data_IF_713598607026
#
_entry.id   IF_713598607026
#
_cell.length_a   1.000
_cell.length_b   1.000
_cell.length_c   1.000
_cell.angle_alpha   90.00
_cell.angle_beta   90.00
_cell.angle_gamma   90.00
#
_symmetry.space_group_name_H-M   'P 1'
#
loop_
_entity.id
_entity.type
_entity.pdbx_description
1 polymer ?
#
# COMPACT_ATOMS: atom_id res chain seq x y z
N UNK A 1 -8.03 -5.18 8.35
CA UNK A 1 -6.53 -5.53 7.52
C UNK A 1 -5.97 -6.77 7.19
N UNK A 2 -6.42 -7.01 6.03
CA UNK A 2 -6.21 -8.32 5.99
C UNK A 2 -5.00 -8.51 4.73
N UNK A 3 -3.40 -9.04 5.25
CA UNK A 3 -2.73 -9.46 4.25
C UNK A 3 -2.34 -10.57 3.74
N UNK A 4 -2.26 -10.54 2.58
CA UNK A 4 -1.57 -11.43 1.63
C UNK A 4 -0.33 -11.81 1.05
N UNK A 5 0.42 -12.11 1.24
CA UNK A 5 1.93 -12.14 0.59
C UNK A 5 2.06 -13.50 -0.33
N UNK A 6 2.38 -13.20 -1.53
CA UNK A 6 2.93 -13.35 -2.77
C UNK A 6 4.16 -13.80 -2.83
N UNK A 7 5.06 -14.43 -3.24
CA UNK A 7 6.54 -14.66 -3.30
C UNK A 7 6.91 -15.39 -4.51
N UNK A 8 7.12 -14.72 -6.28
CA UNK A 8 7.64 -15.79 -7.14
C UNK A 8 8.29 -16.25 -7.29
N UNK A 9 9.71 -15.92 -6.69
CA UNK A 9 11.38 -16.52 -7.32
C UNK A 9 11.52 -17.33 -5.89
N UNK A 10 11.28 -16.81 -5.06
CA UNK A 10 12.01 -17.69 -3.79
C UNK A 10 10.96 -18.33 -2.89
N UNK A 11 11.25 -18.89 -1.38
CA UNK A 11 10.01 -19.22 -0.44
C UNK A 11 9.80 -18.04 0.49
N UNK A 12 8.80 -18.10 0.72
CA UNK A 12 8.25 -17.14 1.99
C UNK A 12 8.60 -17.69 2.96
N UNK A 13 9.51 -17.52 3.50
CA UNK A 13 10.03 -17.93 5.03
C UNK A 13 9.01 -17.10 6.14
N UNK A 14 8.85 -17.97 7.06
CA UNK A 14 8.27 -17.42 8.52
C UNK A 14 8.71 -15.54 8.81
N UNK A 15 10.42 -15.79 8.76
CA UNK A 15 11.36 -14.73 9.03
C UNK A 15 10.69 -13.48 7.62
N UNK A 16 10.38 -13.53 6.62
CA UNK A 16 10.06 -13.06 5.61
C UNK A 16 8.55 -12.11 5.90
N UNK A 17 8.15 -12.98 6.30
CA UNK A 17 6.96 -13.06 6.45
C UNK A 17 6.44 -12.38 7.69
N UNK A 18 6.65 -12.48 8.82
CA UNK A 18 6.94 -11.65 9.94
C UNK A 18 7.83 -10.30 9.80
N UNK A 19 8.42 -10.11 9.25
CA UNK A 19 9.30 -9.17 8.50
C UNK A 19 8.43 -7.87 8.08
N UNK A 20 7.48 -8.52 6.69
CA UNK A 20 6.54 -7.49 6.39
C UNK A 20 4.98 -7.30 7.06
N UNK A 21 4.88 -8.25 7.88
CA UNK A 21 3.60 -7.95 8.69
C UNK A 21 3.96 -7.26 9.87
N UNK A 22 5.16 -7.11 10.18
CA UNK A 22 5.25 -6.22 11.22
C UNK A 22 5.73 -4.11 10.61
N UNK A 23 6.19 -4.25 9.29
CA UNK A 23 6.58 -3.34 8.67
C UNK A 23 5.08 -2.42 8.09
N UNK A 24 4.67 -3.31 7.34
CA UNK A 24 3.15 -2.91 7.05
C UNK A 24 2.29 -2.70 8.37
N UNK A 25 2.31 -3.29 9.38
CA UNK A 25 1.10 -2.96 10.69
C UNK A 25 1.90 -1.31 11.21
N UNK A 26 3.50 -1.23 10.81
CA UNK A 26 3.60 -0.11 11.28
C UNK A 26 3.14 1.41 10.48
N UNK A 27 2.99 1.20 9.09
CA UNK A 27 2.78 2.21 8.05
C UNK A 27 1.57 2.06 8.09
N UNK A 28 0.48 1.60 8.29
CA UNK A 28 -0.64 1.27 7.72
C UNK A 28 -1.42 0.81 9.07
N UNK A 29 -0.69 0.66 9.97
CA UNK A 29 -2.26 0.28 11.44
C UNK A 29 -2.87 1.11 11.92
N UNK A 30 -2.78 2.98 11.67
CA UNK A 30 -3.24 4.21 11.67
C UNK A 30 -4.27 3.86 10.66
N UNK A 31 -4.60 3.21 9.36
CA UNK A 31 -5.47 3.23 8.73
C UNK A 31 -6.28 1.92 8.69
N UNK A 32 -5.57 0.87 9.65
CA UNK A 32 -6.45 -0.57 9.78
C UNK A 32 -7.48 -0.89 9.66
N UNK A 33 -8.42 -0.37 10.11
CA UNK A 33 -10.11 -0.13 10.16
C UNK A 33 -10.56 0.25 8.45
N UNK A 34 -9.98 1.04 7.81
CA UNK A 34 -10.17 1.26 6.61
C UNK A 34 -9.64 0.37 5.28
N UNK A 35 -8.49 -0.30 5.91
CA UNK A 35 -8.30 -1.17 4.84
C UNK A 35 -8.66 -2.56 5.08
N UNK A 36 -9.25 -2.90 3.53
CA UNK A 36 -9.73 -4.16 3.38
C UNK A 36 -9.02 -5.25 3.24
N UNK A 37 -8.03 -4.95 2.21
CA UNK A 37 -6.98 -5.49 1.73
C UNK A 37 -5.47 -5.17 1.40
N UNK A 38 -4.62 -5.42 1.68
CA UNK A 38 -2.98 -5.96 1.31
C UNK A 38 -2.34 -6.81 1.10
N UNK A 39 -2.21 -6.68 -1.00
CA UNK A 39 -1.45 -7.99 -1.75
C UNK A 39 -0.02 -7.06 -1.29
N UNK A 40 1.04 -8.16 -1.43
CA UNK A 40 2.35 -8.16 -1.20
C UNK A 40 2.77 -9.21 -2.63
N UNK A 41 3.24 -8.03 -3.70
CA UNK A 41 4.19 -9.21 -4.42
C UNK A 41 5.75 -9.54 -3.82
N UNK A 42 5.95 -10.12 -4.54
CA UNK A 42 7.51 -10.31 -4.52
C UNK A 42 8.16 -10.83 -5.73
N UNK A 43 9.08 -10.61 -6.14
CA UNK A 43 9.82 -10.97 -7.89
C UNK A 43 11.02 -10.56 -8.52
N UNK A 44 12.09 -11.50 -8.80
CA UNK A 44 13.40 -10.81 -8.81
C UNK A 44 13.02 -10.67 -10.38
N UNK A 45 13.10 -9.29 -10.81
CA UNK A 45 13.93 -8.54 -12.43
C UNK A 45 14.71 -9.13 -13.29
N UNK A 46 15.41 -10.06 -13.45
CA UNK A 46 16.25 -10.51 -14.60
C UNK A 46 16.25 -10.01 -15.86
N UNK A 47 16.85 -9.12 -15.98
CA UNK A 47 17.49 -8.26 -17.31
C UNK A 47 18.38 -8.59 -17.41
N UNK A 48 18.27 -8.70 -19.27
CA UNK A 48 19.55 -9.17 -20.07
C UNK A 48 21.05 -8.91 -19.76
N UNK A 49 20.97 -8.08 -18.71
CA UNK A 49 22.12 -7.28 -18.13
C UNK A 49 22.92 -7.85 -17.41
N UNK A 50 22.13 -8.82 -16.28
CA UNK A 50 22.63 -9.63 -15.00
C UNK A 50 22.68 -8.95 -14.26
N UNK A 51 21.71 -7.67 -13.43
CA UNK A 51 21.48 -7.01 -12.39
C UNK A 51 20.58 -7.82 -11.64
N UNK A 52 20.65 -8.14 -10.31
CA UNK A 52 19.96 -8.90 -9.35
C UNK A 52 18.77 -7.72 -8.57
N UNK A 53 18.13 -7.37 -9.49
CA UNK A 53 16.84 -6.26 -8.89
C UNK A 53 15.60 -7.09 -8.09
N UNK A 54 15.85 -7.22 -7.04
CA UNK A 54 14.56 -7.43 -6.29
C UNK A 54 13.48 -6.31 -6.48
N UNK A 55 12.11 -6.65 -6.75
CA UNK A 55 10.93 -6.50 -6.70
C UNK A 55 9.95 -6.48 -5.72
N UNK A 56 9.52 -5.25 -5.22
CA UNK A 56 7.89 -5.09 -4.75
C UNK A 56 7.24 -4.46 -4.92
N UNK A 57 5.90 -5.54 -5.22
CA UNK A 57 4.66 -4.50 -5.45
C UNK A 57 3.54 -4.72 -4.11
N UNK A 58 3.34 -3.83 -3.47
CA UNK A 58 2.38 -3.34 -2.44
C UNK A 58 0.82 -2.79 -3.31
N UNK A 59 -0.19 -3.48 -2.92
CA UNK A 59 -1.73 -3.06 -3.82
C UNK A 59 -2.59 -3.21 -1.99
N UNK A 60 -3.26 -2.22 -2.29
CA UNK A 60 -3.95 -2.10 -1.06
C UNK A 60 -5.50 -1.38 -1.36
N UNK A 61 -6.09 -1.77 -1.26
CA UNK A 61 -7.76 -1.55 -1.13
C UNK A 61 -8.57 -0.97 0.12
N UNK A 62 -9.10 -0.01 0.06
CA UNK A 62 -9.06 0.78 1.60
C UNK A 62 -10.70 1.54 1.12
N UNK A 63 -11.66 0.75 1.36
CA UNK A 63 -13.24 1.70 1.45
C UNK A 63 -13.36 1.40 -0.07
N UNK A 64 -13.93 3.33 0.27
CA UNK A 64 -14.31 4.07 -0.58
C UNK A 64 -13.12 5.08 -1.23
N UNK A 65 -12.17 4.23 -1.48
CA UNK A 65 -10.60 5.25 -1.92
C UNK A 65 -10.62 4.24 -3.15
N UNK A 66 -9.79 4.72 -4.43
CA UNK A 66 -9.33 3.96 -4.90
C UNK A 66 -7.82 2.98 -5.06
N UNK A 67 -8.02 1.91 -5.86
CA UNK A 67 -7.02 0.89 -4.57
C UNK A 67 -5.53 1.76 -5.45
N UNK A 68 -4.71 1.35 -4.44
CA UNK A 68 -3.78 2.01 -4.26
C UNK A 68 -2.31 0.76 -4.23
N UNK A 69 -1.33 1.44 -5.94
CA UNK A 69 -0.36 0.41 -5.74
C UNK A 69 0.91 1.26 -5.99
N UNK A 70 1.81 0.67 -5.04
CA UNK A 70 3.25 1.07 -5.18
C UNK A 70 3.98 -0.18 -5.66
N UNK A 71 5.17 0.33 -6.21
CA UNK A 71 6.12 -0.43 -6.94
C UNK A 71 7.39 -0.07 -6.93
N UNK A 72 8.12 -0.63 -6.06
CA UNK A 72 9.94 -0.52 -5.96
C UNK A 72 10.14 -1.58 -6.34
N UNK A 73 12.29 -1.22 -6.60
CA UNK A 73 13.10 -1.86 -6.97
C UNK A 73 14.02 -1.67 -6.32
N UNK A 74 14.91 -2.65 -5.96
CA UNK A 74 16.15 -2.11 -4.99
C UNK A 74 17.38 -3.52 -5.16
N UNK A 75 18.54 -3.32 -5.11
CA UNK A 75 19.73 -4.67 -5.20
C UNK A 75 18.83 -5.62 -4.04
N UNK A 76 18.34 -5.05 -3.24
CA UNK A 76 18.13 -5.70 -1.93
C UNK A 76 16.62 -6.24 -1.62
N UNK A 77 16.18 -7.09 -1.53
CA UNK A 77 14.82 -7.60 -1.07
C UNK A 77 14.21 -6.69 -0.11
N UNK A 78 14.89 -6.28 0.82
CA UNK A 78 14.75 -6.05 1.80
C UNK A 78 13.87 -4.64 2.27
N UNK A 79 15.25 -4.09 1.45
CA UNK A 79 15.29 -2.03 1.13
C UNK A 79 14.17 -2.03 -0.44
N UNK A 80 13.74 -3.32 -1.27
CA UNK A 80 12.63 -3.36 -2.12
C UNK A 80 11.32 -2.98 -1.03
N UNK A 81 11.84 -4.10 -0.07
CA UNK A 81 9.86 -4.20 0.61
C UNK A 81 9.91 -2.48 1.73
N UNK A 82 10.99 -2.09 2.25
CA UNK A 82 11.16 -0.92 3.35
C UNK A 82 10.85 0.14 2.35
N UNK A 83 11.25 0.28 1.37
CA UNK A 83 10.98 1.55 0.22
C UNK A 83 9.35 1.64 -0.09
N UNK A 84 8.89 0.51 -0.39
CA UNK A 84 7.68 0.44 -0.79
C UNK A 84 6.68 0.78 0.24
N UNK A 85 6.32 -0.14 1.31
CA UNK A 85 5.88 0.22 2.58
C UNK A 85 5.70 1.37 3.02
N UNK A 86 6.99 2.18 3.56
CA UNK A 86 7.02 3.91 3.44
C UNK A 86 6.83 4.64 2.59
N UNK A 87 6.59 4.59 1.39
CA UNK A 87 5.50 4.83 0.04
C UNK A 87 4.13 4.65 0.36
N UNK A 88 3.88 3.28 0.47
CA UNK A 88 2.49 3.14 1.04
C UNK A 88 1.53 3.76 1.95
N UNK A 89 2.46 3.99 2.85
CA UNK A 89 2.27 4.35 4.34
C UNK A 89 1.72 6.44 3.31
N UNK A 90 2.99 6.74 2.98
CA UNK A 90 2.55 8.15 2.79
C UNK A 90 1.65 8.42 2.05
N UNK A 91 1.42 7.70 0.57
CA UNK A 91 0.44 7.43 -0.59
C UNK A 91 -0.80 7.34 0.05
N UNK A 92 -1.11 6.39 1.00
CA UNK A 92 -2.76 6.30 2.26
C UNK A 92 -2.90 7.42 2.75
N UNK A 93 -2.20 8.00 3.27
CA UNK A 93 -2.29 8.82 4.25
C UNK A 93 -2.41 10.02 3.62
N UNK A 94 -2.02 10.32 2.13
CA UNK A 94 -2.66 11.38 1.59
C UNK A 94 -3.84 11.27 0.50
N UNK A 95 -4.39 9.86 0.48
CA UNK A 95 -6.04 9.96 -0.38
C UNK A 95 -6.88 10.17 0.82
N UNK A 96 -6.56 9.50 2.25
CA UNK A 96 -7.77 9.35 3.11
C UNK A 96 -7.57 11.06 4.04
N UNK A 97 -6.38 11.89 3.45
CA UNK A 97 -6.47 13.61 3.83
C UNK A 97 -7.42 14.21 2.91
N UNK A 98 -7.39 14.12 1.46
CA UNK A 98 -8.16 14.35 0.18
C UNK A 98 -9.91 13.88 0.44
N UNK A 99 -9.89 12.74 0.65
CA UNK A 99 -10.92 12.49 1.24
C UNK A 99 -12.18 13.08 1.77
N UNK A 100 -11.49 13.41 3.33
CA UNK A 100 -11.73 14.31 4.56
C UNK A 100 -12.14 15.49 3.75
N UNK A 101 -11.28 16.08 3.27
CA UNK A 101 -11.59 17.87 2.53
C UNK A 101 -12.96 17.69 1.81
N UNK A 102 -12.83 16.64 0.46
CA UNK A 102 -14.04 16.56 -0.07
C UNK A 102 -15.49 16.33 0.74
N UNK A 103 -15.17 15.56 1.89
CA UNK A 103 -16.38 15.65 2.59
C UNK A 103 -16.71 16.70 3.10
N UNK A 104 -15.41 17.75 3.64
CA UNK A 104 -15.80 18.56 4.58
C UNK A 104 -16.29 20.07 3.60
N UNK A 105 -15.91 19.98 2.20
CA UNK A 105 -16.50 21.19 1.44
C UNK A 105 -17.64 20.90 0.53
N UNK A 106 -18.31 19.87 1.22
CA UNK A 106 -19.51 19.52 0.11
C UNK A 106 -20.94 20.19 0.98
N UNK A 107 -21.10 21.34 0.69
CA UNK A 107 -22.17 22.42 0.81
C UNK A 107 -23.31 21.43 0.75
N UNK A 108 -24.21 21.92 1.69
CA UNK A 108 -25.42 21.82 1.34
C UNK A 108 -26.28 22.97 1.01
N UNK A 109 -26.72 22.81 -0.35
CA UNK A 109 -27.22 23.59 -0.77
C UNK A 109 -28.68 23.54 0.04
N UNK A 110 -28.95 24.38 0.91
CA UNK A 110 -30.45 24.76 1.51
C UNK A 110 -31.28 25.38 0.36
N UNK A 111 -32.46 24.43 -0.10
CA UNK A 111 -33.52 25.27 -0.68
C UNK A 111 -33.80 26.09 -0.31
N UNK A 112 -34.30 27.13 -1.08
CA UNK A 112 -34.72 28.58 -0.95
C UNK A 112 -35.90 28.18 -1.59
N UNK A 113 -36.79 27.54 -1.41
CA UNK A 113 -38.82 27.39 -1.45
C UNK A 113 -39.12 28.37 -0.19
N UNK A 114 -39.76 29.16 -0.63
CA UNK A 114 -40.46 30.14 0.59
C UNK A 114 -40.02 31.14 1.04
N UNK A 115 -40.51 32.59 0.52
CA UNK A 115 -41.61 33.23 0.57
C UNK A 115 -41.82 34.32 -0.75
#
# INVERSE_FOLDING_TARGET
MHIEIQSRDQPLDTALRAHIERRLGFALGRFSNRINRVEVTLSNLNGPRGGVDQHCQIRVAAGRLPTLVVEETAAELGAAIDRAVDRCGRNLARQVSRERNFSRDAWPVGDASSI
#
